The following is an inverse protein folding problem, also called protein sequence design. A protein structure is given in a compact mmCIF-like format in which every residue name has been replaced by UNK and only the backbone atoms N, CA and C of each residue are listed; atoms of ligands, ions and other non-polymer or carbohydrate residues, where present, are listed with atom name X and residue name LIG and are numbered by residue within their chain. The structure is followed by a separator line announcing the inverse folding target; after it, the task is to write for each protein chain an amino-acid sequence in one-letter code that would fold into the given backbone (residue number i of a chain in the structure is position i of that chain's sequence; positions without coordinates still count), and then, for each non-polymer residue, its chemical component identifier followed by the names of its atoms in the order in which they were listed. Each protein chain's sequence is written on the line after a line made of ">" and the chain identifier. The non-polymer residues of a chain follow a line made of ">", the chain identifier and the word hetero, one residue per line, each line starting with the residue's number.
data_IF_871144222031
#
_entry.id   IF_871144222031
#
_cell.length_a   1.000
_cell.length_b   1.000
_cell.length_c   1.000
_cell.angle_alpha   90.00
_cell.angle_beta   90.00
_cell.angle_gamma   90.00
#
_symmetry.space_group_name_H-M   'P 1'
#
loop_
_entity.id
_entity.type
_entity.pdbx_description
1 polymer ?
#
# COMPACT_ATOMS: atom_id res chain seq x y z
N UNK A 1 18.23 -17.29 -37.30
CA UNK A 1 17.18 -17.26 -36.93
C UNK A 1 16.74 -17.34 -35.58
N UNK A 2 16.28 -16.51 -35.03
CA UNK A 2 16.92 -16.01 -33.44
C UNK A 2 15.03 -16.41 -33.10
N UNK A 3 14.22 -17.70 -32.80
CA UNK A 3 13.41 -17.87 -32.27
C UNK A 3 12.97 -16.83 -31.00
N UNK A 4 11.83 -15.99 -31.14
CA UNK A 4 11.23 -15.37 -29.87
C UNK A 4 10.30 -17.12 -29.38
N UNK A 5 10.48 -17.38 -28.20
CA UNK A 5 9.88 -18.72 -27.40
C UNK A 5 8.76 -17.99 -26.32
N UNK A 6 7.62 -18.15 -26.69
CA UNK A 6 6.58 -17.95 -26.34
C UNK A 6 5.91 -18.68 -24.78
N UNK A 7 6.02 -17.10 -24.12
CA UNK A 7 6.51 -17.31 -22.51
C UNK A 7 4.90 -17.48 -21.88
N UNK A 8 3.99 -18.80 -22.30
CA UNK A 8 2.73 -18.77 -22.32
C UNK A 8 2.38 -19.07 -20.52
N UNK A 9 3.49 -19.69 -20.14
CA UNK A 9 3.30 -19.45 -18.47
C UNK A 9 3.57 -18.55 -17.52
N UNK A 10 4.54 -17.34 -17.95
CA UNK A 10 4.81 -16.44 -16.89
C UNK A 10 4.18 -15.11 -17.30
N UNK A 11 3.09 -14.98 -18.22
CA UNK A 11 2.68 -14.07 -18.73
C UNK A 11 0.99 -14.18 -17.99
N UNK A 12 0.79 -15.50 -17.70
CA UNK A 12 -0.73 -15.52 -16.84
C UNK A 12 -0.32 -15.68 -15.06
N UNK A 13 1.17 -15.72 -14.94
CA UNK A 13 1.63 -15.69 -13.70
C UNK A 13 1.51 -14.44 -13.49
N UNK A 14 2.30 -13.55 -14.10
CA UNK A 14 2.50 -11.68 -13.84
C UNK A 14 1.04 -11.69 -14.08
N UNK A 15 0.17 -11.67 -14.49
CA UNK A 15 -1.39 -11.62 -14.54
C UNK A 15 -1.98 -11.49 -13.50
N UNK A 16 -2.11 -13.01 -12.77
CA UNK A 16 -1.84 -13.20 -11.84
C UNK A 16 -1.70 -12.41 -10.60
N UNK A 17 -0.66 -12.00 -10.13
CA UNK A 17 0.32 -11.50 -9.21
C UNK A 17 -0.07 -9.64 -9.31
N UNK A 18 -0.13 -9.60 -10.53
CA UNK A 18 -0.67 -8.07 -10.92
C UNK A 18 -2.33 -8.04 -9.62
N UNK A 19 -3.08 -8.82 -10.17
CA UNK A 19 -4.28 -9.08 -10.10
C UNK A 19 -4.49 -8.98 -8.39
N UNK A 20 -3.84 -10.09 -7.53
CA UNK A 20 -3.90 -9.78 -6.17
C UNK A 20 -3.41 -8.72 -5.72
N UNK A 21 -2.09 -8.24 -6.45
CA UNK A 21 -1.88 -6.50 -6.20
C UNK A 21 -2.87 -5.75 -5.73
N UNK A 22 -3.44 -5.24 -7.05
CA UNK A 22 -4.72 -4.44 -7.21
C UNK A 22 -5.96 -5.21 -6.32
N UNK A 23 -6.31 -6.34 -5.77
CA UNK A 23 -6.91 -6.54 -5.12
C UNK A 23 -7.01 -6.13 -3.65
N UNK A 24 -5.96 -6.05 -3.15
CA UNK A 24 -5.18 -5.93 -2.13
C UNK A 24 -4.74 -4.38 -1.66
N UNK A 25 -4.55 -3.84 -3.14
CA UNK A 25 -4.81 -2.49 -2.61
C UNK A 25 -6.09 -2.06 -2.70
N UNK A 26 -6.94 -2.08 -3.40
CA UNK A 26 -8.31 -1.91 -3.09
C UNK A 26 -8.67 -2.06 -1.57
N UNK A 27 -8.42 -3.37 -1.42
CA UNK A 27 -8.92 -3.70 0.19
C UNK A 27 -8.25 -2.53 1.47
N UNK A 28 -7.00 -2.24 1.20
CA UNK A 28 -6.22 -1.33 2.28
C UNK A 28 -6.72 -0.05 1.84
N UNK A 29 -7.59 0.77 0.56
CA UNK A 29 -8.03 1.63 0.29
C UNK A 29 -9.30 2.22 1.05
N UNK A 30 -10.12 0.75 1.02
CA UNK A 30 -11.62 0.50 1.91
C UNK A 30 -11.79 0.23 3.26
N UNK A 31 -10.39 -0.43 3.52
CA UNK A 31 -10.68 -0.73 5.08
C UNK A 31 -9.37 -0.09 5.49
N UNK A 32 -8.31 0.19 5.10
CA UNK A 32 -7.12 0.77 5.54
C UNK A 32 -7.48 2.06 6.07
N UNK A 33 -6.55 2.29 7.02
CA UNK A 33 -6.48 3.33 8.67
C UNK A 33 -5.54 4.32 7.76
N UNK A 34 -6.36 5.48 7.58
CA UNK A 34 -5.20 6.87 7.16
C UNK A 34 -4.23 7.16 8.52
N UNK A 35 -2.88 6.73 8.07
CA UNK A 35 -1.63 7.13 8.70
C UNK A 35 -1.27 8.19 7.82
N UNK A 36 0.49 8.75 8.87
CA UNK A 36 0.95 9.97 8.24
C UNK A 36 1.58 9.25 6.89
N UNK A 37 1.70 10.30 5.93
CA UNK A 37 2.04 10.26 4.52
C UNK A 37 3.24 9.44 4.60
N UNK A 38 3.95 8.01 3.73
CA UNK A 38 5.02 8.26 3.31
C UNK A 38 5.82 9.05 2.53
N UNK A 39 7.01 8.84 2.39
CA UNK A 39 7.50 9.89 1.12
C UNK A 39 7.33 9.96 0.10
N UNK A 40 6.79 9.17 -0.59
CA UNK A 40 5.94 8.81 -1.89
C UNK A 40 4.96 9.25 -1.95
N UNK A 41 3.91 8.89 -1.21
CA UNK A 41 2.57 9.55 -0.67
C UNK A 41 2.28 11.26 -0.41
N UNK A 42 3.40 11.83 0.40
CA UNK A 42 4.00 13.12 0.73
C UNK A 42 4.00 13.77 -0.59
N UNK A 43 5.31 13.68 -1.74
CA UNK A 43 5.64 13.89 -2.72
C UNK A 43 4.34 13.56 -4.04
N UNK A 44 3.19 12.97 -3.91
CA UNK A 44 2.16 13.16 -4.77
C UNK A 44 0.90 13.12 -4.60
N UNK A 45 0.86 14.29 -3.11
CA UNK A 45 0.32 14.68 -2.16
C UNK A 45 -1.20 13.76 -1.88
N UNK A 46 -1.03 12.73 -1.76
CA UNK A 46 -2.10 11.82 -1.39
C UNK A 46 -2.27 11.01 -0.36
N UNK A 47 -3.50 10.89 0.03
CA UNK A 47 -3.38 10.20 1.34
C UNK A 47 -3.25 8.85 1.49
N UNK A 48 -2.32 8.61 2.69
CA UNK A 48 -1.24 7.38 2.85
C UNK A 48 -2.63 6.65 3.91
N UNK A 49 -3.70 5.19 3.16
CA UNK A 49 -3.81 4.57 3.64
C UNK A 49 -3.09 3.40 4.47
N UNK A 50 -3.38 2.15 5.62
CA UNK A 50 -2.21 1.36 5.55
C UNK A 50 -3.19 -0.04 6.46
N UNK A 51 -3.21 -1.49 6.20
CA UNK A 51 -3.74 -1.95 6.55
C UNK A 51 -3.12 -2.71 7.65
N UNK A 52 -3.41 -3.12 9.31
CA UNK A 52 -2.76 -3.47 10.38
C UNK A 52 -1.00 -4.38 9.84
N UNK A 53 -1.90 -5.58 9.58
CA UNK A 53 -1.06 -6.49 9.05
C UNK A 53 -0.04 -6.00 7.47
N UNK A 54 -0.10 -4.93 7.09
CA UNK A 54 0.56 -4.61 5.52
C UNK A 54 1.79 -3.58 5.97
N UNK A 55 2.85 -3.98 5.95
CA UNK A 55 4.11 -2.86 5.89
C UNK A 55 4.17 -2.26 4.85
N UNK A 56 3.00 -2.08 3.88
CA UNK A 56 3.04 -1.03 2.83
C UNK A 56 1.60 -0.46 2.98
N UNK A 57 1.70 0.78 2.70
CA UNK A 57 0.25 1.40 1.83
C UNK A 57 -0.12 1.00 0.92
N UNK A 58 -1.70 0.96 0.85
CA UNK A 58 -2.28 0.86 -0.56
C UNK A 58 -2.06 1.53 -2.00
N UNK A 59 -1.24 2.51 -2.06
CA UNK A 59 -0.54 3.25 -2.91
C UNK A 59 0.77 2.62 -3.33
N UNK A 60 1.40 2.30 -2.08
CA UNK A 60 2.89 1.18 -2.66
C UNK A 60 3.07 -0.10 -2.93
N UNK A 61 1.58 -0.65 -2.73
CA UNK A 61 1.08 -1.90 -3.05
C UNK A 61 1.01 -1.69 -4.50
N UNK A 62 -0.22 -0.76 -4.54
CA UNK A 62 -0.77 -0.91 -6.42
C UNK A 62 0.08 -0.57 -7.46
N UNK A 63 0.99 0.35 -6.90
CA UNK A 63 2.61 0.92 -7.52
C UNK A 63 4.01 -0.66 -7.71
N UNK A 64 3.58 -1.39 -6.72
CA UNK A 64 4.18 -2.41 -6.51
C UNK A 64 5.73 -2.07 -6.24
N UNK A 65 5.88 -0.83 -5.15
CA UNK A 65 7.14 -0.64 -4.61
C UNK A 65 7.26 -1.56 -3.84
N UNK A 66 8.63 -1.72 -3.10
CA UNK A 66 9.22 -2.65 -2.42
C UNK A 66 8.89 -2.11 -1.14
N UNK A 67 9.60 -0.57 -0.89
CA UNK A 67 9.54 -0.42 0.33
C UNK A 67 8.50 0.90 0.60
N UNK A 68 8.44 1.15 1.70
CA UNK A 68 7.08 1.93 2.16
C UNK A 68 7.36 2.51 3.77
N UNK A 69 8.16 3.90 3.99
CA UNK A 69 8.67 4.44 4.86
C UNK A 69 7.37 4.66 6.14
N UNK A 70 6.13 4.53 5.76
CA UNK A 70 4.85 5.26 6.01
C UNK A 70 4.45 3.90 7.35
N UNK A 71 5.10 2.62 7.58
CA UNK A 71 5.00 1.82 8.68
C UNK A 71 5.54 2.54 10.02
N UNK A 72 6.81 2.96 10.06
CA UNK A 72 7.29 3.84 11.37
C UNK A 72 6.46 5.04 12.02
N UNK A 73 6.07 5.72 11.04
CA UNK A 73 4.84 6.51 11.64
C UNK A 73 3.72 6.59 12.03
N UNK A 74 2.91 5.25 11.94
CA UNK A 74 1.98 4.93 11.99
C UNK A 74 2.16 4.32 13.91
N UNK A 75 3.17 3.87 14.00
CA UNK A 75 3.34 3.82 15.15
C UNK A 75 3.30 4.91 16.54
N UNK A 76 3.95 5.92 15.83
CA UNK A 76 4.75 6.98 16.81
C UNK A 76 3.45 8.20 17.15
N UNK A 77 2.21 7.81 16.11
CA UNK A 77 1.29 9.05 16.25
C UNK A 77 -0.07 8.10 17.53
N UNK A 78 0.28 6.41 17.75
CA UNK A 78 -0.76 6.03 18.37
C UNK A 78 -0.77 6.15 19.66
N UNK A 79 0.35 7.24 20.08
CA UNK A 79 1.02 7.59 21.45
C UNK A 79 0.29 9.37 21.89
N UNK A 80 0.00 10.04 20.75
CA UNK A 80 -0.34 11.37 20.74
C UNK A 80 -1.91 11.96 21.13
N UNK A 81 -2.69 10.79 20.98
CA UNK A 81 -4.11 11.04 21.29
C UNK A 81 -4.82 9.92 22.19
N UNK A 82 -4.24 10.65 23.52
CA UNK A 82 -5.56 9.87 24.39
C UNK A 82 -6.35 10.84 24.53
N UNK A 83 -6.60 12.27 24.16
CA UNK A 83 -7.59 13.05 24.83
C UNK A 83 -8.21 14.08 23.12
N UNK A 84 -8.78 13.27 22.80
CA UNK A 84 -9.30 13.77 21.73
C UNK A 84 -10.91 13.53 21.27
N UNK A 85 -11.79 12.93 22.17
CA UNK A 85 -12.89 12.46 22.23
C UNK A 85 -13.68 12.90 23.79
N UNK A 86 -14.16 14.63 24.43
CA UNK A 86 -15.45 14.31 25.12
C UNK A 86 -15.65 15.84 24.16
N UNK A 87 -17.27 15.88 23.86
CA UNK A 87 -18.02 17.17 23.61
C UNK A 87 -18.10 17.48 24.78
N UNK A 88 -18.57 19.04 24.26
CA UNK A 88 -19.12 19.91 25.09
C UNK A 88 -18.67 21.46 25.37
#
# INVERSE_FOLDING_TARGET
>A
MSGRVAKRKADSEISQKTRERRSLAEAVERHGVDVMPCTHCFKSNKVCKMAEESSRCGECIRTGRSQCDGNNVANACEFFFPDFVVFG
#
